data_IF_229162306233
#
_entry.id   IF_229162306233
#
_cell.length_a   1.000
_cell.length_b   1.000
_cell.length_c   1.000
_cell.angle_alpha   90.00
_cell.angle_beta   90.00
_cell.angle_gamma   90.00
#
_symmetry.space_group_name_H-M   'P 1'
#
loop_
_entity.id
_entity.type
_entity.pdbx_description
1 polymer ?
#
# COMPACT_ATOMS: atom_id res chain seq x y z
N UNK A 1 12.23 29.09 42.23
CA UNK A 1 13.05 28.91 41.25
C UNK A 1 12.83 28.95 40.05
N UNK A 2 13.07 30.14 39.39
CA UNK A 2 12.92 29.63 37.84
C UNK A 2 13.69 28.55 37.37
N UNK A 3 13.02 27.68 36.32
CA UNK A 3 13.91 26.72 35.56
C UNK A 3 13.85 27.56 34.18
N UNK A 4 15.35 27.77 33.82
CA UNK A 4 16.06 28.67 32.30
C UNK A 4 16.05 27.51 31.57
N UNK A 5 14.91 27.25 30.35
CA UNK A 5 14.69 26.89 29.29
C UNK A 5 15.60 26.96 28.36
N UNK A 6 16.69 26.96 27.98
CA UNK A 6 17.68 27.34 26.62
C UNK A 6 16.79 27.01 25.35
N UNK A 7 17.19 27.81 24.42
CA UNK A 7 16.24 27.61 23.33
C UNK A 7 16.66 26.43 22.69
N UNK A 8 16.04 25.94 21.94
CA UNK A 8 16.58 24.60 20.66
C UNK A 8 16.73 25.09 19.12
N UNK A 9 17.20 24.57 18.61
CA UNK A 9 17.38 24.64 16.92
C UNK A 9 16.10 25.32 16.00
N UNK A 10 14.74 24.90 16.51
CA UNK A 10 13.58 24.94 15.74
C UNK A 10 12.46 26.30 16.34
N UNK A 11 13.52 26.99 17.43
CA UNK A 11 12.98 28.13 17.84
C UNK A 11 13.34 29.57 16.95
N UNK A 12 12.63 29.60 16.26
CA UNK A 12 12.43 30.91 15.00
C UNK A 12 12.25 32.18 15.83
N UNK A 13 14.03 32.64 15.87
CA UNK A 13 13.63 34.30 16.52
C UNK A 13 13.71 34.88 15.00
N UNK A 14 12.38 35.96 15.26
CA UNK A 14 12.49 37.03 13.86
C UNK A 14 12.68 37.97 14.35
N UNK A 15 13.83 38.39 13.68
CA UNK A 15 14.08 40.23 13.99
C UNK A 15 13.62 40.44 13.11
N UNK A 16 12.75 41.59 13.55
CA UNK A 16 11.93 42.65 12.54
C UNK A 16 11.88 43.75 13.06
N UNK A 17 12.09 44.86 13.18
CA UNK A 17 12.41 46.12 13.42
C UNK A 17 11.66 47.46 13.90
N UNK A 18 10.84 46.44 14.73
CA UNK A 18 9.75 47.09 15.54
C UNK A 18 9.34 46.33 16.50
N UNK A 19 9.91 46.94 18.29
CA UNK A 19 10.06 46.45 19.11
C UNK A 19 8.06 45.82 19.89
N UNK A 20 8.32 44.33 19.70
CA UNK A 20 7.13 43.94 19.94
C UNK A 20 6.17 44.04 20.92
N UNK A 21 4.98 44.62 21.40
CA UNK A 21 4.44 44.70 21.86
C UNK A 21 4.31 43.87 23.37
N UNK A 22 4.40 44.97 24.57
CA UNK A 22 4.79 44.48 25.55
C UNK A 22 4.72 43.17 26.22
N UNK A 23 3.02 42.48 25.25
CA UNK A 23 2.52 41.36 25.73
C UNK A 23 2.66 40.29 24.30
N UNK A 24 3.69 40.47 23.71
CA UNK A 24 4.38 39.61 22.42
C UNK A 24 4.69 37.79 23.15
N UNK A 25 4.15 37.32 23.70
CA UNK A 25 4.14 35.98 23.81
C UNK A 25 5.01 34.67 22.79
N UNK A 26 6.01 35.32 23.43
CA UNK A 26 7.15 34.40 22.38
C UNK A 26 7.01 32.58 22.49
N UNK A 27 5.44 32.19 22.33
CA UNK A 27 5.09 30.37 21.89
C UNK A 27 6.79 29.77 21.55
N UNK A 28 8.13 29.67 22.00
CA UNK A 28 8.50 28.52 22.47
C UNK A 28 8.08 27.29 22.78
N UNK A 29 8.80 26.13 21.88
CA UNK A 29 8.84 25.21 23.07
C UNK A 29 7.33 24.46 22.94
N UNK A 30 6.82 23.27 23.18
CA UNK A 30 5.48 22.78 23.55
C UNK A 30 4.31 23.51 23.23
N UNK A 31 4.06 24.34 23.56
CA UNK A 31 3.02 25.53 23.81
C UNK A 31 3.08 26.07 21.82
N UNK A 32 4.32 26.34 21.46
CA UNK A 32 4.68 26.85 19.67
C UNK A 32 4.27 25.67 18.76
N UNK A 33 4.16 24.66 19.34
CA UNK A 33 3.90 23.57 18.61
C UNK A 33 2.27 23.27 18.61
N UNK A 34 1.73 23.10 19.78
CA UNK A 34 0.16 23.33 19.92
C UNK A 34 -0.54 24.41 18.95
N UNK A 35 -0.04 25.82 19.26
CA UNK A 35 -0.25 26.63 18.49
C UNK A 35 -0.30 26.98 16.81
N UNK A 36 1.19 25.86 16.54
CA UNK A 36 0.93 25.78 14.63
C UNK A 36 0.20 24.63 14.16
N UNK A 37 0.27 23.96 15.34
CA UNK A 37 -0.25 22.35 14.80
C UNK A 37 -1.94 22.53 14.48
N UNK A 38 -2.80 23.67 14.98
CA UNK A 38 -3.91 24.02 14.73
C UNK A 38 -4.30 24.77 13.48
N UNK A 39 -3.25 25.13 12.85
CA UNK A 39 -3.41 26.11 11.52
C UNK A 39 -2.29 25.57 10.56
N UNK A 40 -1.61 24.52 10.64
CA UNK A 40 -0.70 23.86 9.69
C UNK A 40 -1.34 22.93 8.56
N UNK A 41 -0.41 22.98 7.22
CA UNK A 41 -1.16 22.01 6.38
C UNK A 41 -0.71 20.52 6.73
N UNK A 42 -0.83 19.79 6.32
CA UNK A 42 -0.72 18.18 6.74
C UNK A 42 0.72 17.67 6.82
N UNK A 43 1.82 18.30 5.97
CA UNK A 43 3.32 17.50 6.25
C UNK A 43 3.67 18.55 7.18
N UNK A 44 3.49 19.73 7.31
CA UNK A 44 3.79 20.57 8.17
C UNK A 44 3.23 20.11 10.05
N UNK A 45 2.01 19.51 10.11
CA UNK A 45 1.30 18.60 11.03
C UNK A 45 2.07 17.52 11.52
N UNK A 46 2.28 16.57 10.39
CA UNK A 46 3.48 15.53 10.56
C UNK A 46 4.83 15.76 10.96
N UNK A 47 5.13 16.82 10.81
CA UNK A 47 6.50 17.35 11.42
C UNK A 47 6.27 17.98 12.68
N UNK A 48 5.64 19.03 12.53
CA UNK A 48 5.28 19.48 14.38
C UNK A 48 5.23 18.03 15.01
N UNK A 49 4.39 16.83 15.11
CA UNK A 49 3.84 15.85 15.89
C UNK A 49 5.48 15.06 16.04
N UNK A 50 6.34 15.19 14.94
CA UNK A 50 7.54 14.38 14.73
C UNK A 50 8.43 15.42 16.10
N UNK A 51 8.20 16.36 16.29
CA UNK A 51 9.19 17.57 16.96
C UNK A 51 8.49 17.36 18.16
N UNK A 52 7.49 17.14 18.54
CA UNK A 52 6.63 16.62 20.06
C UNK A 52 7.05 15.91 20.73
N UNK A 53 7.78 14.67 19.92
CA UNK A 53 8.51 13.38 20.78
C UNK A 53 9.57 14.30 21.88
N UNK A 54 10.39 15.16 21.47
CA UNK A 54 11.38 15.83 22.35
C UNK A 54 10.67 16.67 23.61
N UNK A 55 9.53 16.62 23.68
CA UNK A 55 8.83 17.22 25.09
C UNK A 55 8.39 16.30 25.66
N UNK A 56 8.33 14.96 25.88
CA UNK A 56 8.33 13.72 27.01
C UNK A 56 6.83 13.41 27.16
N UNK A 57 5.62 14.17 27.87
CA UNK A 57 4.61 13.70 28.37
C UNK A 57 3.67 15.03 27.67
N UNK A 58 4.01 16.53 27.55
CA UNK A 58 3.15 17.40 26.95
C UNK A 58 3.79 17.26 25.22
N UNK A 59 4.50 16.47 24.93
CA UNK A 59 4.54 15.61 23.68
C UNK A 59 3.77 14.74 23.37
N UNK A 60 3.20 14.09 24.09
CA UNK A 60 2.71 12.62 24.57
C UNK A 60 1.18 13.64 24.11
N UNK A 61 0.84 14.34 25.01
CA UNK A 61 -0.74 14.73 24.45
C UNK A 61 -0.65 15.61 23.38
N UNK A 62 -0.24 15.91 22.64
CA UNK A 62 -0.37 16.81 21.80
C UNK A 62 -0.06 15.18 20.32
N UNK A 63 0.56 14.35 20.08
CA UNK A 63 0.50 13.04 19.57
C UNK A 63 -0.60 12.16 19.68
N UNK A 64 -1.81 12.62 20.64
CA UNK A 64 -2.60 11.96 20.99
C UNK A 64 -4.08 13.46 20.38
N UNK A 65 -3.68 14.07 20.29
CA UNK A 65 -4.56 15.04 19.84
C UNK A 65 -4.38 15.18 18.23
N UNK A 66 -3.64 14.64 17.86
CA UNK A 66 -2.98 13.89 16.33
C UNK A 66 -3.92 13.34 15.86
N UNK A 67 -4.35 11.79 16.59
CA UNK A 67 -5.55 11.47 16.45
C UNK A 67 -6.85 11.74 15.89
N UNK A 68 -6.79 12.82 16.76
CA UNK A 68 -8.29 13.51 16.09
C UNK A 68 -8.29 14.18 15.27
N UNK A 69 -7.01 14.26 14.85
CA UNK A 69 -7.08 15.36 13.57
C UNK A 69 -7.88 14.74 12.10
N UNK A 70 -8.49 15.41 11.42
CA UNK A 70 -9.56 15.70 10.40
C UNK A 70 -8.84 14.86 9.18
N UNK A 71 -7.68 14.80 8.63
CA UNK A 71 -6.60 14.18 7.56
C UNK A 71 -5.80 12.54 8.69
N UNK A 72 -6.33 11.92 7.68
CA UNK A 72 -6.29 10.35 8.11
C UNK A 72 -4.44 10.70 8.24
N UNK A 73 -3.82 11.29 7.12
CA UNK A 73 -2.32 10.84 6.94
C UNK A 73 -1.77 11.52 8.59
N UNK A 74 -2.51 12.53 8.90
CA UNK A 74 -2.17 13.36 10.25
C UNK A 74 -2.27 12.09 11.43
N UNK A 75 -3.52 11.45 11.66
CA UNK A 75 -3.85 10.93 11.87
C UNK A 75 -2.95 9.15 12.37
N UNK A 76 -2.48 8.87 11.15
CA UNK A 76 -1.55 7.65 10.99
C UNK A 76 -0.51 7.81 11.74
N UNK A 77 0.28 8.80 11.00
CA UNK A 77 1.23 9.30 11.64
C UNK A 77 1.14 9.65 13.66
N UNK A 78 0.47 10.16 13.52
CA UNK A 78 0.23 10.19 15.01
C UNK A 78 0.61 8.76 15.77
N UNK A 79 -0.49 8.00 15.14
CA UNK A 79 -0.63 6.75 15.47
C UNK A 79 1.08 5.62 15.51
N UNK A 80 1.62 5.87 14.72
CA UNK A 80 2.62 5.58 14.49
C UNK A 80 4.15 5.63 15.65
N UNK A 81 3.99 7.14 15.59
CA UNK A 81 4.38 7.80 16.64
C UNK A 81 4.32 7.45 18.18
N UNK A 82 3.15 7.50 18.53
CA UNK A 82 2.43 6.87 19.93
C UNK A 82 2.99 5.29 19.99
N UNK A 83 2.76 4.61 18.97
CA UNK A 83 3.78 3.00 18.89
C UNK A 83 5.08 3.39 19.18
N UNK A 84 5.82 3.79 18.78
CA UNK A 84 7.43 3.50 18.55
C UNK A 84 7.34 4.64 20.21
N UNK A 85 6.97 5.12 20.70
CA UNK A 85 7.34 5.69 22.34
C UNK A 85 7.29 4.38 23.37
N UNK A 86 6.54 3.44 22.92
CA UNK A 86 6.03 2.45 23.54
C UNK A 86 4.92 2.76 24.98
N UNK A 87 4.15 3.35 24.68
CA UNK A 87 2.99 3.64 25.21
C UNK A 87 1.81 2.80 25.12
N UNK A 88 1.72 2.20 26.23
CA UNK A 88 0.42 1.03 26.44
C UNK A 88 -0.93 1.47 26.29
N UNK A 89 -1.65 1.49 25.79
CA UNK A 89 -3.13 2.75 25.70
C UNK A 89 -3.82 1.62 25.08
N UNK A 90 -5.36 1.49 25.51
CA UNK A 90 -6.60 0.32 24.49
C UNK A 90 -6.60 0.90 23.09
N UNK A 91 -6.46 2.31 22.76
CA UNK A 91 -6.52 3.10 21.95
C UNK A 91 -5.56 2.72 20.80
N UNK A 92 -4.24 2.27 20.86
CA UNK A 92 -3.37 1.76 20.31
C UNK A 92 -3.69 0.27 19.78
N UNK A 93 -4.38 -0.31 21.01
CA UNK A 93 -4.65 -1.54 20.40
C UNK A 93 -5.79 -1.60 19.37
N UNK A 94 -6.69 -1.16 19.47
CA UNK A 94 -7.80 -0.62 18.73
C UNK A 94 -7.13 -0.51 16.92
N UNK A 95 -6.05 0.59 16.89
CA UNK A 95 -5.85 0.95 15.64
C UNK A 95 -5.71 1.94 14.81
N UNK A 96 -5.11 2.75 13.34
CA UNK A 96 -5.67 4.15 13.64
C UNK A 96 -7.17 4.09 13.56
N UNK A 97 -7.67 5.59 13.75
CA UNK A 97 -8.77 5.45 13.91
C UNK A 97 -9.25 6.03 12.52
N UNK A 98 -10.39 5.58 11.64
CA UNK A 98 -11.25 5.31 10.44
C UNK A 98 -12.17 7.30 10.23
N UNK A 99 -12.63 7.48 9.54
CA UNK A 99 -13.74 7.84 9.37
C UNK A 99 -14.77 8.01 8.48
N UNK A 100 -15.37 8.33 8.24
CA UNK A 100 -16.80 8.36 6.83
C UNK A 100 -15.79 9.00 5.78
N UNK A 101 -15.57 8.41 4.58
CA UNK A 101 -15.23 9.17 3.24
C UNK A 101 -13.28 9.05 3.43
N UNK A 102 -13.28 8.45 4.40
CA UNK A 102 -11.54 8.10 4.27
C UNK A 102 -11.46 7.04 3.04
N UNK A 103 -9.88 7.07 2.60
CA UNK A 103 -10.10 6.26 1.57
C UNK A 103 -8.36 5.72 2.14
N UNK A 104 -8.63 4.36 2.07
CA UNK A 104 -7.53 3.58 2.38
C UNK A 104 -7.21 2.44 0.76
N UNK A 105 -6.24 1.63 0.68
CA UNK A 105 -5.40 1.27 -0.78
C UNK A 105 -5.00 0.38 -0.57
N UNK A 106 -5.95 -1.11 -1.04
CA UNK A 106 -5.47 -2.46 -0.51
C UNK A 106 -4.51 -2.52 -1.95
N UNK A 107 -3.41 -3.17 -1.56
CA UNK A 107 -2.25 -3.19 -2.60
C UNK A 107 -2.63 -5.12 -2.89
N UNK A 108 -3.28 -5.82 -4.08
CA UNK A 108 -3.20 -7.42 -4.24
C UNK A 108 -2.19 -7.66 -4.86
N UNK A 109 -1.98 -8.81 -5.16
CA UNK A 109 -1.24 -10.05 -5.88
C UNK A 109 -2.35 -11.28 -6.48
N UNK A 110 -2.40 -10.48 -8.29
CA UNK A 110 -3.68 -11.47 -8.52
C UNK A 110 -2.73 -13.18 -8.11
N UNK A 111 -4.23 -13.34 -8.45
CA UNK A 111 -4.29 -15.30 -8.52
C UNK A 111 -4.19 -15.52 -9.70
N UNK A 112 -3.59 -16.95 -9.97
CA UNK A 112 -3.16 -17.16 -11.31
C UNK A 112 -2.58 -18.83 -11.25
N UNK A 113 -4.50 -19.28 -11.52
CA UNK A 113 -4.64 -20.35 -11.66
C UNK A 113 -4.23 -21.13 -13.32
N UNK A 114 -4.03 -22.80 -12.91
CA UNK A 114 -3.29 -23.18 -14.11
C UNK A 114 -4.00 -24.33 -14.08
N UNK A 115 -4.45 -25.25 -15.21
CA UNK A 115 -4.16 -26.06 -16.08
C UNK A 115 -3.46 -27.30 -17.11
N UNK A 116 -3.86 -27.96 -17.50
CA UNK A 116 -2.39 -28.67 -18.30
C UNK A 116 -2.68 -28.29 -19.87
N UNK A 117 -3.50 -27.47 -20.11
CA UNK A 117 -3.97 -26.81 -21.35
C UNK A 117 -4.93 -24.78 -21.29
N UNK A 118 -4.77 -24.43 -20.10
CA UNK A 118 -5.23 -23.65 -19.72
C UNK A 118 -4.79 -22.30 -18.68
N UNK A 119 -4.68 -20.76 -18.30
CA UNK A 119 -4.72 -20.06 -17.21
C UNK A 119 -5.76 -19.50 -17.42
N UNK A 120 -6.02 -18.67 -16.16
CA UNK A 120 -6.57 -17.93 -15.60
C UNK A 120 -5.86 -17.14 -14.76
N UNK A 121 -5.98 -15.64 -15.19
CA UNK A 121 -5.23 -14.67 -14.01
C UNK A 121 -6.45 -13.89 -13.72
N UNK A 122 -6.98 -14.14 -12.32
CA UNK A 122 -8.19 -14.07 -11.90
C UNK A 122 -7.70 -12.65 -11.26
N UNK A 123 -8.64 -11.42 -12.06
CA UNK A 123 -8.99 -10.27 -11.66
C UNK A 123 -10.03 -9.86 -11.33
N UNK A 124 -10.87 -10.59 -9.92
CA UNK A 124 -11.93 -10.25 -9.69
C UNK A 124 -12.87 -8.67 -9.54
N UNK A 125 -12.02 -7.78 -9.56
CA UNK A 125 -12.33 -6.58 -9.61
C UNK A 125 -12.85 -5.77 -10.98
N UNK A 126 -13.16 -6.40 -12.10
CA UNK A 126 -13.24 -6.01 -13.39
C UNK A 126 -14.83 -6.45 -13.50
N UNK A 127 -15.27 -7.11 -13.02
CA UNK A 127 -17.07 -7.38 -13.29
C UNK A 127 -17.68 -6.73 -12.00
N UNK A 128 -18.50 -5.78 -12.19
CA UNK A 128 -19.34 -4.65 -11.12
C UNK A 128 -20.03 -5.99 -10.23
N UNK A 129 -20.46 -7.06 -10.79
CA UNK A 129 -20.77 -8.21 -9.86
C UNK A 129 -20.24 -8.85 -9.01
N UNK A 130 -18.83 -9.17 -9.53
CA UNK A 130 -17.56 -9.86 -8.78
C UNK A 130 -17.15 -8.71 -7.57
N UNK A 131 -17.04 -7.74 -7.92
CA UNK A 131 -16.61 -6.62 -6.99
C UNK A 131 -17.84 -6.25 -5.69
N UNK A 132 -18.98 -6.49 -6.25
CA UNK A 132 -20.02 -6.54 -5.19
C UNK A 132 -19.85 -8.21 -4.42
N UNK A 133 -19.45 -9.00 -4.73
CA UNK A 133 -19.46 -10.26 -4.11
C UNK A 133 -18.21 -10.15 -3.19
N UNK A 134 -17.16 -9.46 -3.42
CA UNK A 134 -16.11 -9.03 -2.47
C UNK A 134 -16.46 -8.44 -1.36
N UNK A 135 -17.70 -7.26 -1.53
CA UNK A 135 -18.07 -6.37 -0.70
C UNK A 135 -18.96 -7.08 0.41
N UNK A 136 -20.09 -7.95 -0.18
CA UNK A 136 -21.17 -8.84 0.35
C UNK A 136 -20.37 -10.00 1.37
N UNK A 137 -19.59 -10.67 0.78
CA UNK A 137 -19.11 -12.14 1.39
C UNK A 137 -17.65 -11.88 2.47
N UNK A 138 -16.64 -11.02 1.69
CA UNK A 138 -15.62 -10.66 2.27
C UNK A 138 -16.32 -9.70 3.81
N UNK A 139 -15.84 -10.21 4.68
CA UNK A 139 -15.79 -9.29 5.92
C UNK A 139 -14.91 -8.20 6.17
N UNK A 140 -15.06 -7.24 4.93
CA UNK A 140 -13.74 -6.23 4.94
C UNK A 140 -13.54 -5.18 6.67
N UNK A 141 -15.09 -5.26 7.22
CA UNK A 141 -15.13 -4.76 8.53
C UNK A 141 -15.41 -6.27 9.51
N UNK A 142 -14.32 -6.20 10.35
CA UNK A 142 -14.37 -7.69 11.23
C UNK A 142 -14.38 -6.64 13.03
N UNK A 143 -15.20 -7.30 14.05
CA UNK A 143 -15.59 -7.23 15.04
C UNK A 143 -14.87 -7.44 16.08
N UNK A 144 -13.98 -6.98 17.40
CA UNK A 144 -12.98 -7.46 18.52
C UNK A 144 -12.91 -6.55 19.62
N UNK A 145 -12.86 -7.39 20.57
CA UNK A 145 -12.88 -6.93 22.07
C UNK A 145 -11.70 -6.25 22.61
N UNK A 146 -11.90 -5.30 23.14
CA UNK A 146 -10.13 -4.65 23.60
C UNK A 146 -10.19 -5.33 24.85
N UNK A 147 -8.82 -5.19 25.35
CA UNK A 147 -8.54 -5.62 27.22
C UNK A 147 -9.37 -5.01 28.16
N UNK A 148 -9.87 -4.07 27.53
CA UNK A 148 -10.77 -3.65 28.85
C UNK A 148 -12.50 -3.98 28.87
N UNK A 149 -12.94 -4.72 27.59
CA UNK A 149 -13.67 -5.10 27.10
C UNK A 149 -14.53 -4.69 26.42
N UNK A 150 -13.99 -3.14 26.00
CA UNK A 150 -15.27 -2.55 24.96
C UNK A 150 -14.71 -3.08 23.33
N UNK A 151 -16.13 -3.41 22.90
CA UNK A 151 -16.01 -3.66 21.61
C UNK A 151 -15.82 -3.04 20.15
N UNK A 152 -15.17 -3.32 19.15
CA UNK A 152 -15.24 -2.39 17.88
C UNK A 152 -14.79 -2.89 16.36
N UNK A 153 -15.10 -2.02 15.58
CA UNK A 153 -15.09 -2.52 14.33
C UNK A 153 -13.56 -2.10 13.68
N UNK A 154 -13.33 -2.99 12.92
CA UNK A 154 -11.51 -3.18 12.03
C UNK A 154 -11.56 -3.63 10.89
N UNK A 155 -10.98 -2.88 10.19
CA UNK A 155 -10.14 -3.54 8.85
C UNK A 155 -8.80 -3.84 9.28
N UNK A 156 -8.53 -5.23 8.70
CA UNK A 156 -6.87 -5.89 8.95
C UNK A 156 -6.61 -6.21 7.61
N UNK A 157 -5.03 -5.77 7.25
CA UNK A 157 -3.93 -6.95 6.75
C UNK A 157 -3.88 -8.11 7.10
N UNK A 158 -4.02 -8.36 8.27
CA UNK A 158 -3.54 -9.72 8.55
C UNK A 158 -4.24 -10.87 8.00
N UNK A 159 -3.79 -11.84 7.63
CA UNK A 159 -4.84 -12.96 7.22
C UNK A 159 -5.90 -13.70 7.98
N UNK A 160 -6.74 -13.73 8.50
CA UNK A 160 -7.52 -14.94 8.86
C UNK A 160 -6.89 -15.92 9.54
N UNK A 161 -6.54 -16.76 9.98
CA UNK A 161 -5.39 -17.88 10.34
C UNK A 161 -6.41 -19.02 9.52
N UNK A 162 -7.81 -19.04 9.14
CA UNK A 162 -8.33 -20.24 9.31
C UNK A 162 -9.07 -19.87 7.40
N UNK A 163 -8.73 -19.47 6.56
CA UNK A 163 -8.98 -19.80 5.27
C UNK A 163 -7.97 -21.03 4.33
N UNK A 164 -8.19 -21.83 4.79
CA UNK A 164 -7.71 -22.67 3.75
C UNK A 164 -7.18 -22.73 2.46
N UNK A 165 -6.32 -22.47 1.84
CA UNK A 165 -5.44 -22.36 0.64
C UNK A 165 -6.78 -22.38 -0.52
N UNK A 166 -7.17 -21.28 -0.85
CA UNK A 166 -7.87 -21.05 -1.71
C UNK A 166 -7.43 -20.55 -2.83
N UNK A 167 -7.11 -21.54 -3.83
CA UNK A 167 -5.68 -21.14 -4.56
C UNK A 167 -6.11 -20.19 -5.66
N UNK A 168 -7.23 -19.69 -6.10
CA UNK A 168 -8.22 -19.10 -6.84
C UNK A 168 -8.29 -17.58 -6.81
N UNK A 169 -8.13 -17.47 -5.32
CA UNK A 169 -8.50 -16.08 -4.77
C UNK A 169 -6.79 -14.34 -4.73
N UNK A 170 -6.92 -13.45 -5.19
CA UNK A 170 -6.13 -12.50 -5.01
C UNK A 170 -5.20 -12.58 -3.88
N UNK A 171 -4.40 -12.02 -3.59
CA UNK A 171 -3.73 -12.38 -2.38
C UNK A 171 -3.80 -10.67 -2.22
N UNK A 172 -4.33 -10.63 -1.02
CA UNK A 172 -3.72 -9.07 -0.27
C UNK A 172 -3.00 -8.81 0.57
N UNK A 173 -2.03 -7.95 -0.21
CA UNK A 173 -0.64 -7.92 0.47
C UNK A 173 0.12 -6.69 1.24
N UNK A 174 -1.34 -5.95 1.66
CA UNK A 174 -1.70 -5.34 3.05
C UNK A 174 -2.97 -3.72 2.68
N UNK A 175 -2.81 -3.31 3.30
CA UNK A 175 -3.44 -2.28 3.29
C UNK A 175 -2.71 -0.63 3.46
N UNK A 176 -2.83 0.19 2.74
CA UNK A 176 -1.99 1.17 2.78
C UNK A 176 -2.68 2.94 2.81
N UNK A 177 -2.11 3.80 3.77
CA UNK A 177 -2.64 5.15 3.55
C UNK A 177 -2.37 6.23 2.82
N UNK A 178 -1.41 5.76 2.02
CA UNK A 178 -0.93 6.22 0.97
C UNK A 178 -0.85 5.40 -0.67
N UNK A 179 -1.60 5.91 -1.55
CA UNK A 179 -1.75 5.51 -2.86
C UNK A 179 -0.51 5.05 -3.43
N UNK A 180 0.76 5.94 -3.65
CA UNK A 180 1.73 5.51 -4.50
C UNK A 180 2.39 4.76 -3.62
N UNK A 181 2.32 3.96 -2.43
CA UNK A 181 2.73 3.09 -1.24
C UNK A 181 2.17 1.61 -1.80
N UNK A 182 0.73 1.60 -2.13
CA UNK A 182 -0.03 0.89 -2.31
C UNK A 182 0.19 0.45 -4.15
N UNK A 183 0.91 1.36 -4.34
CA UNK A 183 1.11 1.17 -6.24
C UNK A 183 2.83 0.49 -6.18
N UNK A 184 3.21 1.23 -5.34
CA UNK A 184 5.10 0.63 -4.98
C UNK A 184 4.76 -1.43 -4.27
N UNK A 185 3.86 -1.20 -3.88
CA UNK A 185 3.69 -2.27 -2.81
C UNK A 185 2.74 -3.73 -4.20
N UNK A 186 2.19 -3.11 -4.90
CA UNK A 186 1.62 -3.99 -6.01
C UNK A 186 2.57 -4.14 -6.69
N UNK A 187 3.38 -3.27 -7.09
CA UNK A 187 4.50 -3.35 -8.26
C UNK A 187 5.57 -4.22 -7.47
N UNK A 188 6.04 -4.39 -6.38
CA UNK A 188 6.93 -5.29 -5.82
C UNK A 188 6.58 -6.80 -6.28
N UNK A 189 5.10 -7.17 -5.74
CA UNK A 189 4.35 -8.21 -5.68
C UNK A 189 4.43 -8.67 -7.19
N UNK A 190 3.78 -7.56 -8.17
CA UNK A 190 4.15 -8.01 -9.59
C UNK A 190 5.47 -8.26 -9.87
N UNK A 191 6.27 -7.62 -9.60
CA UNK A 191 7.85 -7.91 -9.92
C UNK A 191 8.33 -9.62 -9.56
N UNK A 192 7.87 -9.38 -8.28
CA UNK A 192 7.95 -10.41 -7.50
C UNK A 192 7.13 -11.98 -8.23
N UNK A 193 5.91 -12.10 -8.53
CA UNK A 193 5.65 -13.28 -9.17
C UNK A 193 6.03 -13.55 -10.67
N UNK A 194 6.48 -12.45 -11.27
CA UNK A 194 6.99 -12.82 -12.41
C UNK A 194 8.27 -13.31 -12.35
N UNK A 195 9.36 -13.67 -11.32
CA UNK A 195 10.32 -14.20 -10.92
C UNK A 195 9.99 -15.47 -10.44
N UNK A 196 8.70 -15.67 -9.65
CA UNK A 196 8.39 -17.22 -9.76
C UNK A 196 7.56 -17.93 -10.29
N UNK A 197 6.94 -17.45 -11.63
CA UNK A 197 5.88 -17.57 -12.78
C UNK A 197 7.17 -18.82 -13.25
N UNK A 198 6.83 -20.26 -12.62
CA UNK A 198 7.41 -21.26 -13.52
C UNK A 198 6.80 -21.19 -14.86
N UNK A 199 6.87 -20.30 -15.13
CA UNK A 199 5.45 -20.59 -16.01
C UNK A 199 6.56 -20.77 -18.12
N UNK A 200 6.51 -22.55 -17.88
CA UNK A 200 5.48 -22.75 -19.38
C UNK A 200 4.66 -22.42 -19.42
N UNK A 201 4.88 -21.52 -20.15
CA UNK A 201 3.70 -20.05 -20.80
C UNK A 201 3.34 -21.16 -21.90
N UNK A 202 2.43 -21.88 -21.92
CA UNK A 202 1.69 -22.97 -22.85
C UNK A 202 0.49 -22.42 -23.22
N UNK A 203 -0.34 -21.77 -22.76
CA UNK A 203 -2.02 -21.00 -22.78
C UNK A 203 -1.89 -19.59 -22.47
N UNK A 204 -1.20 -18.60 -23.30
CA UNK A 204 -1.13 -17.34 -24.23
C UNK A 204 -2.55 -17.18 -24.82
N UNK A 205 -3.71 -17.84 -24.33
CA UNK A 205 -4.71 -17.76 -25.21
C UNK A 205 -4.56 -16.72 -26.10
N UNK A 206 -5.31 -17.25 -27.45
CA UNK A 206 -4.92 -15.77 -28.47
C UNK A 206 -6.50 -15.08 -28.19
N UNK A 207 -7.28 -14.94 -27.26
CA UNK A 207 -8.92 -14.97 -27.74
C UNK A 207 -9.14 -13.39 -27.45
N UNK A 208 -8.36 -12.30 -27.26
CA UNK A 208 -8.57 -11.06 -26.92
C UNK A 208 -7.53 -9.76 -27.80
N UNK A 209 -6.92 -10.18 -28.29
CA UNK A 209 -5.76 -9.03 -29.26
C UNK A 209 -5.62 -9.77 -30.98
N UNK A 210 -6.18 -9.34 -31.72
CA UNK A 210 -5.27 -9.55 -33.47
C UNK A 210 -4.66 -8.94 -33.60
N UNK A 211 -4.59 -7.74 -32.99
CA UNK A 211 -4.18 -6.67 -33.80
C UNK A 211 -2.85 -6.38 -33.10
N UNK A 212 -1.84 -7.45 -32.00
CA UNK A 212 -0.50 -6.75 -31.39
C UNK A 212 0.52 -7.49 -32.22
N UNK A 213 1.22 -6.88 -33.00
CA UNK A 213 2.68 -7.29 -33.88
C UNK A 213 3.41 -7.50 -33.02
N UNK A 214 3.90 -8.61 -31.88
CA UNK A 214 4.82 -9.02 -31.11
C UNK A 214 5.58 -9.07 -31.84
N UNK A 215 6.34 -9.03 -33.10
CA UNK A 215 7.49 -9.35 -33.83
C UNK A 215 7.77 -7.51 -33.42
N UNK A 216 7.44 -6.81 -34.37
CA UNK A 216 7.26 -5.39 -34.73
C UNK A 216 7.67 -4.69 -33.27
N UNK A 217 7.16 -4.86 -31.84
CA UNK A 217 7.31 -4.82 -30.55
C UNK A 217 8.82 -5.26 -30.40
N UNK A 218 9.29 -6.61 -30.38
CA UNK A 218 10.42 -6.84 -30.18
C UNK A 218 11.08 -6.10 -30.74
N UNK A 219 11.18 -5.95 -31.91
CA UNK A 219 12.19 -5.12 -32.53
C UNK A 219 12.32 -3.68 -32.41
N UNK A 220 11.47 -3.13 -31.92
CA UNK A 220 11.57 -1.74 -31.75
C UNK A 220 12.08 -1.38 -30.09
N UNK A 221 11.88 -2.44 -29.08
CA UNK A 221 12.47 -2.53 -27.69
C UNK A 221 13.65 -3.38 -28.25
N UNK A 222 14.43 -3.57 -28.87
CA UNK A 222 15.83 -4.58 -29.61
C UNK A 222 15.64 -5.69 -28.50
N UNK A 223 14.62 -6.39 -28.33
CA UNK A 223 14.71 -7.60 -27.05
C UNK A 223 15.53 -8.67 -27.90
N UNK A 224 16.54 -9.39 -27.28
CA UNK A 224 17.02 -10.44 -27.57
C UNK A 224 16.70 -11.33 -27.14
N UNK A 225 15.65 -12.52 -27.99
CA UNK A 225 15.26 -13.47 -27.48
C UNK A 225 16.12 -14.94 -28.02
N UNK A 226 16.03 -15.29 -27.04
CA UNK A 226 16.40 -16.96 -27.06
C UNK A 226 15.63 -17.51 -27.21
N UNK A 227 16.09 -18.35 -28.86
CA UNK A 227 15.57 -18.84 -29.55
C UNK A 227 15.38 -20.60 -29.16
N UNK A 228 16.43 -20.81 -28.16
CA UNK A 228 16.88 -22.21 -27.83
C UNK A 228 16.42 -22.55 -26.92
N UNK A 229 14.79 -23.40 -27.03
CA UNK A 229 14.06 -24.03 -26.48
C UNK A 229 13.66 -25.49 -26.25
N UNK A 230 14.57 -26.35 -26.00
CA UNK A 230 14.19 -27.84 -26.07
C UNK A 230 12.90 -28.06 -25.55
N UNK A 231 12.10 -28.08 -26.70
CA UNK A 231 11.02 -29.09 -27.24
C UNK A 231 10.52 -29.25 -28.38
N UNK A 232 11.37 -29.51 -29.39
CA UNK A 232 10.61 -29.91 -30.83
C UNK A 232 9.79 -31.46 -30.38
N UNK A 233 8.92 -30.93 -29.51
CA UNK A 233 7.52 -31.92 -29.32
C UNK A 233 7.22 -32.06 -30.79
N UNK A 234 7.39 -33.22 -31.34
CA UNK A 234 6.78 -33.24 -33.11
C UNK A 234 5.41 -33.13 -32.93
N UNK A 235 4.36 -32.35 -33.41
CA UNK A 235 3.23 -32.03 -33.53
C UNK A 235 2.27 -31.16 -33.45
N UNK A 236 3.39 -29.48 -33.15
CA UNK A 236 2.45 -28.51 -32.52
C UNK A 236 2.66 -27.25 -33.29
N UNK A 237 1.98 -27.50 -34.43
CA UNK A 237 2.40 -26.80 -35.11
C UNK A 237 2.01 -25.04 -35.55
N UNK A 238 2.40 -24.40 -34.63
CA UNK A 238 2.03 -23.16 -34.40
C UNK A 238 3.30 -22.27 -34.01
N UNK A 239 4.25 -21.65 -34.89
CA UNK A 239 5.55 -21.25 -34.67
C UNK A 239 5.57 -19.67 -34.08
N UNK A 240 4.44 -19.45 -34.64
CA UNK A 240 4.12 -17.30 -33.70
C UNK A 240 3.96 -17.85 -31.94
N UNK A 241 2.73 -18.70 -31.81
CA UNK A 241 2.81 -19.28 -30.20
C UNK A 241 4.31 -19.70 -29.51
N UNK A 242 5.56 -20.48 -29.96
CA UNK A 242 6.42 -20.67 -29.53
C UNK A 242 7.59 -19.12 -29.14
N UNK A 243 7.01 -18.29 -30.56
CA UNK A 243 7.64 -16.59 -30.78
C UNK A 243 7.31 -16.19 -29.03
N UNK A 244 5.92 -16.29 -28.83
CA UNK A 244 5.94 -15.45 -28.00
C UNK A 244 6.48 -15.96 -26.51
N UNK A 245 6.08 -16.87 -26.17
CA UNK A 245 6.92 -17.86 -25.27
C UNK A 245 8.59 -17.65 -24.80
N UNK A 246 9.11 -17.64 -25.80
CA UNK A 246 10.37 -17.40 -25.94
C UNK A 246 10.63 -16.09 -25.68
N UNK A 247 9.70 -14.94 -26.18
CA UNK A 247 9.76 -13.75 -25.71
C UNK A 247 9.86 -13.23 -24.45
N UNK A 248 9.11 -13.77 -23.50
CA UNK A 248 8.54 -13.68 -22.24
C UNK A 248 9.28 -14.36 -21.21
N UNK A 249 9.31 -15.41 -21.86
CA UNK A 249 10.98 -15.98 -20.79
C UNK A 249 12.29 -15.21 -21.06
N UNK A 250 12.41 -14.94 -22.22
CA UNK A 250 13.71 -14.13 -22.24
C UNK A 250 13.36 -12.64 -21.55
N UNK A 251 12.38 -11.84 -21.43
CA UNK A 251 12.45 -10.74 -20.75
C UNK A 251 12.43 -11.24 -19.24
N UNK A 252 12.05 -12.24 -18.57
CA UNK A 252 12.02 -12.63 -17.78
C UNK A 252 13.47 -13.20 -17.01
N UNK A 253 14.72 -14.11 -18.07
CA UNK A 253 15.82 -14.46 -18.13
C UNK A 253 16.42 -13.19 -17.81
N UNK A 254 16.35 -11.74 -18.30
CA UNK A 254 17.17 -11.01 -18.31
C UNK A 254 16.57 -9.82 -17.13
N UNK A 255 15.63 -10.34 -16.66
CA UNK A 255 14.76 -9.59 -15.85
C UNK A 255 14.53 -8.35 -15.88
N UNK A 256 14.41 -8.08 -17.19
CA UNK A 256 13.62 -7.13 -18.04
C UNK A 256 11.87 -6.36 -17.99
N UNK A 257 11.39 -6.61 -16.54
CA UNK A 257 10.45 -6.80 -15.63
C UNK A 257 9.48 -5.52 -16.35
N UNK A 258 10.08 -4.46 -16.76
CA UNK A 258 9.37 -3.28 -17.16
C UNK A 258 8.59 -3.42 -18.68
N UNK A 259 9.43 -3.86 -19.50
CA UNK A 259 8.91 -4.46 -20.77
C UNK A 259 8.12 -5.64 -20.73
N UNK A 260 8.41 -6.76 -19.59
CA UNK A 260 7.33 -7.16 -19.37
C UNK A 260 6.32 -7.18 -19.20
N UNK A 261 5.84 -5.82 -18.08
CA UNK A 261 4.73 -5.37 -17.85
C UNK A 261 4.21 -4.34 -19.02
N UNK A 262 4.87 -3.75 -19.79
CA UNK A 262 4.28 -3.47 -21.27
C UNK A 262 3.25 -4.35 -21.92
N UNK A 263 4.68 -5.29 -21.98
CA UNK A 263 4.26 -6.17 -22.81
C UNK A 263 3.06 -6.85 -22.25
N UNK A 264 2.84 -7.84 -21.30
CA UNK A 264 1.33 -8.06 -20.41
C UNK A 264 -0.25 -7.16 -20.69
N UNK A 265 0.41 -5.71 -20.61
CA UNK A 265 -0.76 -4.48 -21.09
C UNK A 265 -0.58 -4.85 -22.30
N UNK A 266 0.08 -4.89 -23.25
CA UNK A 266 -0.20 -4.67 -24.69
C UNK A 266 -1.11 -6.14 -25.02
N UNK A 267 -0.38 -7.07 -24.71
CA UNK A 267 -1.71 -8.61 -24.48
C UNK A 267 -2.74 -8.19 -24.00
N UNK A 268 -3.50 -7.27 -23.76
CA UNK A 268 -4.57 -7.61 -22.70
C UNK A 268 -4.77 -8.08 -21.82
N UNK A 269 -3.59 -8.54 -20.90
CA UNK A 269 -3.88 -9.45 -19.29
C UNK A 269 -4.29 -8.03 -18.11
N UNK A 270 -4.83 -8.88 -17.69
CA UNK A 270 -4.99 -8.35 -16.07
C UNK A 270 -3.47 -7.88 -15.45
N UNK A 271 -3.31 -6.70 -14.65
CA UNK A 271 -1.82 -7.26 -13.89
C UNK A 271 -1.78 -7.73 -12.61
N UNK A 272 -0.68 -8.34 -12.80
CA UNK A 272 -0.13 -9.88 -11.74
C UNK A 272 -0.23 -9.15 -10.28
N UNK A 273 -0.42 -7.59 -10.20
CA UNK A 273 -0.29 -6.69 -9.10
C UNK A 273 -1.09 -5.62 -9.30
N UNK A 274 -2.23 -5.36 -8.56
CA UNK A 274 -3.15 -3.96 -8.72
C UNK A 274 -3.19 -3.40 -7.17
N UNK A 275 -4.09 -2.06 -7.10
CA UNK A 275 -4.37 -1.48 -6.18
C UNK A 275 -5.97 -1.29 -5.85
N UNK A 276 -6.55 -1.47 -5.21
CA UNK A 276 -8.03 -1.18 -4.76
C UNK A 276 -7.69 0.19 -4.19
N UNK A 277 -8.59 0.91 -4.20
CA UNK A 277 -9.55 2.10 -3.16
C UNK A 277 -10.59 1.73 -2.53
N UNK A 278 -10.42 1.65 -1.14
CA UNK A 278 -11.10 1.16 -0.49
C UNK A 278 -12.35 2.87 0.32
N UNK A 279 -13.22 3.32 0.21
CA UNK A 279 -14.19 4.44 0.57
C UNK A 279 -14.43 4.01 2.26
N UNK A 280 -14.33 4.42 3.01
CA UNK A 280 -14.76 4.47 4.37
C UNK A 280 -16.50 4.68 4.64
N UNK A 281 -17.20 3.86 4.89
CA UNK A 281 -18.47 4.27 5.43
C UNK A 281 -18.93 4.22 6.30
N UNK A 282 -18.05 3.81 7.60
CA UNK A 282 -18.72 3.86 9.20
C UNK A 282 -16.99 4.17 9.45
N UNK A 283 -17.37 4.63 10.66
CA UNK A 283 -16.04 4.97 11.57
C UNK A 283 -15.73 3.73 12.15
N UNK A 284 -14.54 3.22 11.78
CA UNK A 284 -13.75 1.61 12.75
C UNK A 284 -12.31 2.34 12.72
N UNK A 285 -11.75 1.38 12.81
CA UNK A 285 -10.34 1.28 12.89
C UNK A 285 -9.29 0.15 11.73
N UNK A 286 -7.64 0.80 11.54
CA UNK A 286 -7.39 0.21 10.91
C UNK A 286 -6.01 -0.36 11.32
N UNK A 287 -5.95 -1.88 10.98
CA UNK A 287 -5.10 -3.04 11.66
C UNK A 287 -4.23 -3.41 10.82
N UNK A 288 -2.60 -2.67 11.03
CA UNK A 288 -1.56 -3.00 10.14
C UNK A 288 -0.68 -4.15 10.83
N UNK A 289 -0.81 -5.58 10.63
CA UNK A 289 -0.21 -6.54 10.88
C UNK A 289 1.56 -6.85 10.63
N UNK A 290 1.88 -5.57 9.78
CA UNK A 290 3.01 -5.49 9.08
C UNK A 290 4.09 -4.48 9.73
N UNK A 291 3.03 -3.75 10.82
CA UNK A 291 4.33 -2.89 11.86
C UNK A 291 4.27 -2.80 12.83
N UNK A 292 4.38 -4.19 13.80
CA UNK A 292 4.93 -4.57 14.91
C UNK A 292 6.35 -5.36 14.39
N UNK A 293 6.78 -5.24 13.67
CA UNK A 293 8.06 -5.88 13.78
C UNK A 293 9.16 -4.78 12.61
N UNK A 294 9.12 -3.94 12.95
CA UNK A 294 10.10 -2.98 12.25
C UNK A 294 10.68 -2.15 13.50
N UNK A 295 11.30 -2.83 14.69
CA UNK A 295 12.50 -2.41 15.23
C UNK A 295 13.38 -3.15 15.60
#
# INVERSE_FOLDING_TARGET
MSEQTDPKPTDLVRGGAVPPPIDAVVLGGIDGLKARFGQAEIEQKRSILSAALQYGEEGLGLLWRGLEDDSLKVRSHSYFLLKSTGVKAPELEMGIPLRVGDRIYAAYQSAVAYGDDWYYIYNFLYYEEDAEWFRENSSFYHSCITSGGGQFEYVSDAPEDNLEDVSDEPHLIGFFIEQARAEQAAETAYRDKFKHLDCQIYDIDHSRQHEFDLKNWVDINQITVDVNFPDEREGWGNSNWQYNCCVLMSLQKQQQFDLLQELWEQLGYSPLGFVHEYVIDRNCYLRLSNYETAT
#
